data_IF_179831834143
#
_entry.id   IF_179831834143
#
_cell.length_a   1.000
_cell.length_b   1.000
_cell.length_c   1.000
_cell.angle_alpha   90.00
_cell.angle_beta   90.00
_cell.angle_gamma   90.00
#
_symmetry.space_group_name_H-M   'P 1'
#
loop_
_entity.id
_entity.type
_entity.pdbx_description
1 polymer ?
#
# COMPACT_ATOMS: atom_id res chain seq x y z
N UNK A 1 57.42 -36.59 -8.11
CA UNK A 1 57.22 -35.75 -8.20
C UNK A 1 55.62 -35.49 -8.56
N UNK A 2 54.62 -36.70 -7.19
CA UNK A 2 52.97 -37.28 -8.53
C UNK A 2 52.12 -35.72 -7.98
N UNK A 3 51.56 -34.85 -8.78
CA UNK A 3 50.34 -33.76 -7.84
C UNK A 3 48.93 -34.48 -8.11
N UNK A 4 48.47 -34.67 -6.93
CA UNK A 4 47.44 -35.05 -6.82
C UNK A 4 46.42 -33.54 -6.64
N UNK A 5 45.27 -34.05 -8.06
CA UNK A 5 44.29 -32.87 -8.41
C UNK A 5 43.13 -33.54 -7.50
N UNK A 6 42.90 -32.65 -6.55
CA UNK A 6 42.17 -32.86 -5.55
C UNK A 6 40.52 -32.51 -6.21
N UNK A 7 39.78 -33.26 -6.81
CA UNK A 7 38.15 -32.92 -7.16
C UNK A 7 37.74 -32.19 -6.34
N UNK A 8 37.70 -31.60 -5.87
CA UNK A 8 36.56 -31.32 -4.76
C UNK A 8 35.10 -31.20 -5.56
N UNK A 9 34.33 -32.20 -4.91
CA UNK A 9 33.07 -31.98 -5.28
C UNK A 9 32.06 -31.24 -4.96
N UNK A 10 31.56 -30.28 -5.37
CA UNK A 10 30.88 -28.89 -5.32
C UNK A 10 29.25 -29.82 -4.97
N UNK A 11 28.97 -30.05 -4.13
CA UNK A 11 27.21 -30.72 -3.30
C UNK A 11 26.54 -29.86 -3.26
N UNK A 12 26.06 -28.80 -4.23
CA UNK A 12 25.26 -28.22 -4.32
C UNK A 12 23.64 -28.76 -4.05
N UNK A 13 24.06 -28.53 -2.38
CA UNK A 13 22.37 -28.52 -2.12
C UNK A 13 21.66 -27.85 -2.49
N UNK A 14 20.14 -28.27 -2.83
CA UNK A 14 19.28 -27.45 -3.79
C UNK A 14 18.58 -26.86 -3.04
N UNK A 15 18.43 -25.06 -2.81
CA UNK A 15 18.37 -24.79 -1.95
C UNK A 15 16.44 -24.83 -2.23
N UNK A 16 15.79 -26.03 -1.96
CA UNK A 16 14.02 -25.79 -2.29
C UNK A 16 13.62 -26.38 -0.72
N UNK A 17 13.22 -25.36 0.29
CA UNK A 17 11.88 -24.83 0.71
C UNK A 17 11.83 -23.55 1.07
N UNK A 18 12.15 -22.57 0.01
CA UNK A 18 11.37 -21.14 1.15
C UNK A 18 10.68 -20.91 2.25
N UNK A 19 11.31 -21.47 3.58
CA UNK A 19 10.63 -21.27 4.33
C UNK A 19 10.13 -19.38 4.63
N UNK A 20 8.68 -19.09 4.74
CA UNK A 20 8.04 -17.93 4.84
C UNK A 20 8.50 -17.62 6.54
N UNK A 21 10.16 -16.92 6.72
CA UNK A 21 10.24 -16.93 7.81
C UNK A 21 10.09 -15.52 8.08
N UNK A 22 9.29 -14.80 8.48
CA UNK A 22 9.23 -13.37 8.90
C UNK A 22 10.56 -12.75 9.41
N UNK A 23 10.63 -11.61 8.70
CA UNK A 23 11.66 -10.64 9.10
C UNK A 23 11.78 -10.30 10.36
N UNK A 24 12.94 -10.41 11.33
CA UNK A 24 13.89 -10.35 12.17
C UNK A 24 13.90 -8.82 12.06
N UNK A 25 13.29 -7.85 11.38
CA UNK A 25 13.80 -6.20 11.60
C UNK A 25 12.96 -5.79 12.43
N UNK A 26 13.26 -4.62 13.21
CA UNK A 26 12.22 -3.94 14.31
C UNK A 26 11.45 -3.00 13.01
N UNK A 27 11.93 -2.46 12.01
CA UNK A 27 11.35 -1.61 11.07
C UNK A 27 9.71 -2.05 10.32
N UNK A 28 10.76 -4.00 10.09
CA UNK A 28 9.16 -4.60 9.42
C UNK A 28 7.92 -4.78 10.22
N UNK A 29 8.62 -4.86 11.96
CA UNK A 29 7.41 -5.07 13.04
C UNK A 29 6.80 -3.38 12.85
N UNK A 30 7.22 -2.69 13.32
CA UNK A 30 7.22 -1.21 13.61
C UNK A 30 6.19 -0.88 12.21
N UNK A 31 6.08 -1.33 11.04
CA UNK A 31 5.28 -1.06 10.15
C UNK A 31 3.81 -1.91 10.07
N UNK A 32 3.78 -2.80 10.84
CA UNK A 32 3.63 -4.14 10.83
C UNK A 32 2.12 -3.53 12.15
N UNK A 33 2.82 -2.82 13.11
CA UNK A 33 1.58 -2.79 14.35
C UNK A 33 1.31 -1.24 14.23
N UNK A 34 1.93 -0.44 13.29
CA UNK A 34 1.13 0.67 12.92
C UNK A 34 0.02 0.83 12.10
N UNK A 35 0.36 -0.43 10.86
CA UNK A 35 -1.33 -0.63 10.16
C UNK A 35 -2.10 -1.59 10.39
N UNK A 36 -1.71 -2.62 11.65
CA UNK A 36 -2.79 -3.29 12.36
C UNK A 36 -3.44 -2.24 13.15
N UNK A 37 -2.42 -1.16 13.89
CA UNK A 37 -3.18 -0.03 14.71
C UNK A 37 -4.62 0.68 14.04
N UNK A 38 -4.16 0.44 12.85
CA UNK A 38 -4.73 1.85 11.91
C UNK A 38 -6.23 0.81 11.72
N UNK A 39 -5.87 -0.32 11.10
CA UNK A 39 -7.17 -1.08 10.83
C UNK A 39 -8.00 -0.92 11.84
N UNK A 40 -7.43 -1.45 13.34
CA UNK A 40 -8.53 -1.16 14.47
C UNK A 40 -9.08 -0.07 14.23
N UNK A 41 -8.49 1.42 14.31
CA UNK A 41 -9.23 2.32 14.02
C UNK A 41 -10.36 2.33 13.07
N UNK A 42 -9.93 2.25 11.38
CA UNK A 42 -10.91 2.38 10.87
C UNK A 42 -11.81 1.16 11.19
N UNK A 43 -11.84 0.40 11.84
CA UNK A 43 -12.98 -0.38 12.39
C UNK A 43 -13.61 0.29 13.31
N UNK A 44 -13.12 0.66 14.32
CA UNK A 44 -13.94 1.32 15.58
C UNK A 44 -14.16 2.61 15.22
N UNK A 45 -13.88 3.12 14.20
CA UNK A 45 -14.79 4.49 13.59
C UNK A 45 -14.85 4.49 12.25
N UNK A 46 -15.96 3.54 11.73
CA UNK A 46 -16.05 3.43 10.20
C UNK A 46 -16.39 4.45 9.48
N UNK A 47 -17.40 5.72 10.12
CA UNK A 47 -17.57 6.71 9.75
C UNK A 47 -16.48 8.07 9.61
N UNK A 48 -15.62 7.77 10.22
CA UNK A 48 -14.38 8.63 10.33
C UNK A 48 -13.53 8.77 9.30
N UNK A 49 -13.87 10.09 8.40
CA UNK A 49 -13.42 10.11 7.00
C UNK A 49 -13.36 11.81 6.78
N UNK A 50 -12.35 12.32 5.66
CA UNK A 50 -12.09 13.59 5.77
C UNK A 50 -12.85 13.71 5.08
N UNK A 51 -13.12 15.39 5.17
CA UNK A 51 -13.47 16.57 4.61
C UNK A 51 -14.78 16.02 3.42
N UNK A 52 -14.14 16.21 1.91
CA UNK A 52 -15.00 15.71 0.86
C UNK A 52 -15.26 14.37 0.46
N UNK A 53 -14.59 13.37 1.35
CA UNK A 53 -14.81 12.01 0.64
C UNK A 53 -16.06 12.08 0.54
N UNK A 54 -16.65 12.06 1.87
CA UNK A 54 -18.55 11.35 1.57
C UNK A 54 -19.36 12.07 0.58
N UNK A 55 -18.86 13.18 -0.02
CA UNK A 55 -19.42 13.42 -1.32
C UNK A 55 -18.80 12.66 -2.50
N UNK A 56 -17.37 12.68 -2.60
CA UNK A 56 -17.03 12.05 -3.24
C UNK A 56 -17.48 10.18 -3.99
N UNK A 57 -17.51 9.97 -2.31
CA UNK A 57 -18.19 8.16 -2.67
C UNK A 57 -19.98 8.31 -2.84
N UNK A 58 -20.94 9.49 -2.84
CA UNK A 58 -21.53 9.51 -3.46
C UNK A 58 -22.14 9.89 -4.53
N UNK A 59 -20.84 10.52 -5.17
CA UNK A 59 -20.79 11.04 -6.64
C UNK A 59 -20.82 9.32 -7.25
N UNK A 60 -19.93 8.84 -6.81
CA UNK A 60 -19.35 7.46 -6.71
C UNK A 60 -20.49 5.99 -7.27
N UNK A 61 -21.33 6.44 -6.36
CA UNK A 61 -22.66 5.88 -6.21
C UNK A 61 -23.43 6.14 -7.41
N UNK A 62 -24.04 7.49 -7.44
CA UNK A 62 -24.33 8.31 -8.98
C UNK A 62 -23.43 7.61 -10.47
N UNK A 63 -22.39 7.52 -10.29
CA UNK A 63 -21.82 7.24 -11.95
C UNK A 63 -22.25 5.95 -11.89
N UNK A 64 -21.96 4.94 -10.53
CA UNK A 64 -22.91 3.75 -10.58
C UNK A 64 -24.33 3.38 -10.92
N UNK A 65 -25.06 4.30 -11.03
CA UNK A 65 -26.50 4.72 -11.33
C UNK A 65 -26.65 4.80 -12.51
N UNK A 66 -25.69 5.53 -13.36
CA UNK A 66 -25.75 5.63 -14.73
C UNK A 66 -25.69 7.26 -14.95
N UNK A 67 -25.82 8.10 -13.55
CA UNK A 67 -25.64 9.37 -13.72
C UNK A 67 -24.31 9.99 -14.34
N UNK A 68 -23.72 10.85 -15.31
CA UNK A 68 -23.10 11.51 -15.89
C UNK A 68 -22.86 12.69 -15.13
N UNK A 69 -20.95 12.92 -14.66
CA UNK A 69 -20.45 14.15 -14.14
C UNK A 69 -20.39 14.69 -15.24
N UNK A 70 -21.06 16.53 -14.75
CA UNK A 70 -21.43 17.67 -14.92
C UNK A 70 -22.45 17.87 -15.82
N UNK A 71 -23.43 16.80 -16.01
CA UNK A 71 -24.57 16.87 -17.30
C UNK A 71 -25.76 17.01 -15.84
N UNK A 72 -25.56 15.61 -15.03
CA UNK A 72 -26.58 15.46 -14.03
C UNK A 72 -26.28 15.88 -12.53
N UNK A 73 -25.38 15.71 -12.40
CA UNK A 73 -24.55 16.71 -11.06
C UNK A 73 -23.04 17.53 -11.27
N UNK A 74 -23.04 18.34 -10.76
CA UNK A 74 -21.97 19.26 -10.63
C UNK A 74 -20.84 19.22 -9.34
N UNK A 75 -19.55 18.99 -9.66
CA UNK A 75 -18.85 19.84 -8.53
C UNK A 75 -17.39 20.15 -9.18
N UNK A 76 -16.40 21.17 -8.69
CA UNK A 76 -15.13 21.52 -9.44
C UNK A 76 -13.81 20.92 -9.00
N UNK A 77 -14.13 19.69 -9.49
CA UNK A 77 -12.71 19.08 -9.25
C UNK A 77 -13.01 18.35 -10.09
N UNK A 78 -12.02 16.80 -11.39
CA UNK A 78 -11.98 16.47 -12.22
C UNK A 78 -12.78 15.07 -12.08
N UNK A 79 -13.29 14.58 -12.73
CA UNK A 79 -14.59 13.23 -12.75
C UNK A 79 -13.74 11.79 -12.73
N UNK A 80 -12.03 12.11 -12.50
CA UNK A 80 -11.40 11.01 -11.85
C UNK A 80 -11.62 10.99 -11.09
N UNK A 81 -11.76 11.49 -9.59
CA UNK A 81 -12.24 11.50 -8.35
C UNK A 81 -13.51 10.85 -8.37
N UNK A 82 -14.51 11.11 -8.54
CA UNK A 82 -15.58 10.26 -8.58
C UNK A 82 -15.46 8.42 -9.14
N UNK A 83 -14.41 8.01 -10.14
CA UNK A 83 -13.66 6.87 -10.81
C UNK A 83 -13.24 6.07 -9.85
N UNK A 84 -12.52 6.81 -8.74
CA UNK A 84 -12.24 6.29 -7.96
C UNK A 84 -12.70 5.34 -6.76
N UNK A 85 -14.25 6.23 -6.28
CA UNK A 85 -14.54 5.57 -5.58
C UNK A 85 -15.70 4.46 -6.33
N UNK A 86 -15.63 4.53 -7.64
CA UNK A 86 -16.71 3.68 -7.90
C UNK A 86 -16.33 1.99 -7.19
N UNK A 87 -15.29 1.67 -7.08
CA UNK A 87 -14.55 0.23 -6.63
C UNK A 87 -15.33 -0.31 -5.25
N UNK A 88 -14.96 0.97 -3.88
CA UNK A 88 -14.91 0.60 -3.02
C UNK A 88 -16.49 0.79 -2.68
N UNK A 89 -17.55 1.54 -3.40
CA UNK A 89 -19.06 1.69 -3.40
C UNK A 89 -19.68 0.39 -4.37
N UNK A 90 -19.24 0.08 -5.27
CA UNK A 90 -19.48 -1.63 -5.61
C UNK A 90 -19.63 -2.36 -4.94
N UNK A 91 -18.38 -2.65 -3.84
CA UNK A 91 -17.91 -3.48 -2.74
C UNK A 91 -19.02 -3.16 -2.01
N UNK A 92 -19.34 -2.30 -1.41
CA UNK A 92 -20.31 -1.82 -0.59
C UNK A 92 -21.55 -2.48 -0.76
N UNK A 93 -22.06 -1.93 -1.96
CA UNK A 93 -23.43 -2.63 -2.34
C UNK A 93 -23.44 -3.84 -2.63
N UNK A 94 -22.10 -4.86 -3.14
CA UNK A 94 -22.28 -6.36 -2.93
C UNK A 94 -22.13 -6.81 -1.56
N UNK A 95 -21.73 -5.98 -0.67
CA UNK A 95 -21.41 -6.72 0.93
C UNK A 95 -22.48 -6.26 1.71
N UNK A 96 -23.24 -5.38 1.47
CA UNK A 96 -24.01 -4.32 2.52
C UNK A 96 -23.23 -3.74 3.43
N UNK A 97 -22.32 -3.38 3.26
CA UNK A 97 -21.23 -2.70 4.36
C UNK A 97 -21.38 -1.19 4.17
N UNK A 98 -21.29 -0.48 4.67
CA UNK A 98 -20.78 0.97 4.65
C UNK A 98 -20.11 1.65 3.61
N UNK A 99 -20.64 2.26 2.76
CA UNK A 99 -19.55 2.83 1.46
C UNK A 99 -18.50 3.51 2.27
N UNK A 100 -18.71 4.23 3.24
CA UNK A 100 -17.29 5.02 4.34
C UNK A 100 -16.34 3.73 4.32
N UNK A 101 -17.01 3.14 4.93
CA UNK A 101 -15.91 1.92 5.92
C UNK A 101 -15.31 1.01 4.73
N UNK A 102 -16.04 0.92 3.62
CA UNK A 102 -15.63 0.16 2.09
C UNK A 102 -14.33 1.01 1.85
N UNK A 103 -14.52 2.48 1.56
CA UNK A 103 -13.54 3.15 1.33
C UNK A 103 -12.65 3.12 2.02
N UNK A 104 -12.43 3.33 3.18
CA UNK A 104 -11.45 3.33 4.27
C UNK A 104 -10.52 2.06 3.93
N UNK A 105 -11.06 1.13 4.08
CA UNK A 105 -10.58 -0.62 4.28
C UNK A 105 -9.66 -0.10 2.85
N UNK A 106 -10.34 -0.13 1.40
CA UNK A 106 -9.39 -0.11 0.06
C UNK A 106 -8.25 0.45 0.14
N UNK A 107 -8.84 2.14 0.73
CA UNK A 107 -7.40 3.06 1.30
C UNK A 107 -5.71 2.05 2.05
N UNK A 108 -6.90 1.71 2.99
CA UNK A 108 -5.86 0.83 4.36
C UNK A 108 -4.86 0.00 3.22
N UNK A 109 -5.70 -0.97 2.40
CA UNK A 109 -5.35 -1.99 1.35
C UNK A 109 -4.43 -1.72 0.48
N UNK A 110 -4.87 -0.05 0.03
CA UNK A 110 -3.44 0.50 -0.88
C UNK A 110 -2.22 0.74 -0.22
N UNK A 111 -2.16 1.61 0.98
CA UNK A 111 -1.09 1.71 1.98
C UNK A 111 -0.47 0.23 2.09
N UNK A 112 -0.87 -0.61 2.39
CA UNK A 112 -0.01 -2.34 3.15
C UNK A 112 -0.01 -2.81 1.78
N UNK A 113 -0.56 -2.63 1.04
CA UNK A 113 -0.16 -3.17 -0.41
C UNK A 113 1.30 -2.65 -0.56
N UNK A 114 1.59 -1.15 -0.60
CA UNK A 114 2.22 -0.18 -1.13
C UNK A 114 4.06 -0.43 -0.31
N UNK A 115 3.31 -0.02 1.46
CA UNK A 115 4.10 -0.57 1.88
C UNK A 115 4.59 -2.30 2.52
N UNK A 116 4.17 -3.05 1.98
CA UNK A 116 4.81 -4.29 1.82
C UNK A 116 5.50 -4.35 1.14
N UNK A 117 4.93 -3.96 -0.70
CA UNK A 117 5.96 -4.00 -1.82
C UNK A 117 7.21 -3.48 -1.64
N UNK A 118 7.12 -2.22 -1.29
CA UNK A 118 8.25 -1.16 -1.06
C UNK A 118 9.39 -1.96 -0.46
N UNK A 119 8.99 -2.41 1.09
CA UNK A 119 10.01 -3.58 1.78
C UNK A 119 10.71 -4.74 1.33
N UNK A 120 9.70 -5.30 0.70
CA UNK A 120 9.80 -6.59 -0.44
C UNK A 120 11.12 -6.20 -1.39
N UNK A 121 10.70 -5.77 -2.45
CA UNK A 121 11.65 -5.21 -3.66
C UNK A 121 12.64 -4.60 -2.58
N UNK A 122 13.01 -3.15 -1.94
CA UNK A 122 14.56 -2.66 -1.30
C UNK A 122 14.76 -4.01 -0.35
N UNK A 123 14.72 -5.00 0.19
CA UNK A 123 14.90 -5.97 1.32
C UNK A 123 15.89 -7.44 -0.11
N UNK A 124 15.09 -7.28 -1.42
CA UNK A 124 15.58 -7.96 -2.58
C UNK A 124 16.44 -6.91 -3.52
N UNK A 125 16.67 -5.86 -3.34
CA UNK A 125 17.87 -4.92 -3.63
C UNK A 125 18.97 -4.92 -2.70
N UNK A 126 20.05 -5.90 -3.23
CA UNK A 126 21.12 -6.17 -2.60
C UNK A 126 22.45 -6.15 -4.05
N UNK A 127 22.61 -4.73 -4.03
CA UNK A 127 24.58 -5.09 -3.47
C UNK A 127 25.10 -3.75 -4.42
N UNK A 128 25.61 -3.16 -2.91
CA UNK A 128 26.71 -1.57 -3.31
C UNK A 128 25.73 -0.72 -3.13
N UNK A 129 26.09 0.37 -2.27
CA UNK A 129 25.14 1.81 -1.76
C UNK A 129 24.68 1.78 -0.61
N UNK A 130 24.25 3.33 -0.78
CA UNK A 130 23.72 4.00 0.51
C UNK A 130 22.64 2.87 1.46
N UNK A 131 22.36 1.95 0.80
CA UNK A 131 21.06 1.02 1.14
C UNK A 131 21.71 -0.07 2.40
N UNK A 132 22.95 0.04 2.40
CA UNK A 132 24.12 -1.08 3.47
C UNK A 132 23.60 -0.45 4.98
N UNK A 133 22.93 0.96 5.54
CA UNK A 133 23.49 1.28 6.47
C UNK A 133 21.81 1.72 7.17
N UNK A 134 20.65 1.74 5.99
CA UNK A 134 19.89 2.02 6.68
C UNK A 134 18.92 0.30 6.54
N UNK A 135 17.66 0.17 7.01
CA UNK A 135 16.71 -0.96 6.74
C UNK A 135 16.43 -1.01 5.60
N UNK A 136 15.81 -1.76 5.11
CA UNK A 136 15.41 -2.03 3.71
C UNK A 136 13.52 -1.71 4.31
N UNK A 137 13.26 -1.96 5.47
CA UNK A 137 12.03 -1.86 5.32
C UNK A 137 11.53 -0.50 6.12
N UNK A 138 12.42 0.53 6.35
CA UNK A 138 12.19 2.20 6.58
C UNK A 138 11.71 2.46 5.85
N UNK A 139 11.29 2.55 4.65
CA UNK A 139 11.03 3.14 3.90
C UNK A 139 9.22 2.55 4.10
N UNK A 140 9.09 1.25 4.34
CA UNK A 140 7.47 0.72 4.21
C UNK A 140 7.05 1.21 6.01
N UNK A 141 8.02 1.08 6.59
CA UNK A 141 7.77 2.03 8.25
C UNK A 141 7.35 3.49 8.10
N UNK A 142 7.81 4.17 7.25
CA UNK A 142 7.83 5.59 6.93
C UNK A 142 6.13 5.81 6.28
N UNK A 143 6.01 4.91 5.17
CA UNK A 143 4.89 4.76 4.58
C UNK A 143 3.21 4.36 5.45
N UNK A 144 3.12 3.43 6.42
CA UNK A 144 2.83 2.98 7.59
C UNK A 144 2.34 4.49 8.21
N UNK A 145 3.15 4.47 9.05
CA UNK A 145 3.29 5.95 9.78
C UNK A 145 2.32 7.55 9.06
N UNK A 146 2.98 7.51 8.15
CA UNK A 146 2.35 8.78 7.16
C UNK A 146 0.90 8.59 6.96
N UNK A 147 0.62 7.19 6.69
CA UNK A 147 -0.95 7.12 6.70
C UNK A 147 -1.36 6.87 7.90
N UNK A 148 -0.78 6.68 8.93
CA UNK A 148 -1.39 6.90 10.16
C UNK A 148 -1.41 8.42 10.90
N UNK A 149 -0.94 8.94 10.40
CA UNK A 149 -0.32 10.54 10.68
C UNK A 149 -1.89 10.91 9.98
N UNK A 150 -1.70 10.98 8.45
CA UNK A 150 -2.78 11.59 7.49
C UNK A 150 -4.44 11.13 8.37
N UNK A 151 -4.58 9.97 9.12
CA UNK A 151 -5.66 9.52 9.76
C UNK A 151 -6.09 10.20 10.81
N UNK A 152 -5.01 10.47 11.55
CA UNK A 152 -5.14 11.81 12.65
C UNK A 152 -5.34 12.71 12.22
N UNK A 153 -4.63 13.65 11.32
CA UNK A 153 -5.51 14.78 10.88
C UNK A 153 -6.40 15.00 9.87
N UNK A 154 -7.48 13.98 10.12
CA UNK A 154 -8.53 13.70 9.15
C UNK A 154 -8.37 13.94 8.12
N UNK A 155 -7.33 13.40 6.97
CA UNK A 155 -6.96 14.02 5.59
C UNK A 155 -6.85 12.43 4.79
N UNK A 156 -6.89 11.50 5.58
CA UNK A 156 -6.52 10.28 4.84
C UNK A 156 -7.85 9.70 3.75
N UNK A 157 -7.11 9.02 3.11
CA UNK A 157 -7.48 8.44 1.29
C UNK A 157 -7.74 9.94 1.14
N UNK A 158 -7.72 11.16 1.09
CA UNK A 158 -7.29 12.21 -0.30
C UNK A 158 -6.75 11.55 -1.65
N UNK A 159 -7.23 12.34 -2.76
CA UNK A 159 -6.89 11.94 -4.05
C UNK A 159 -5.61 11.97 -4.08
N UNK A 160 -4.99 13.20 -3.63
CA UNK A 160 -3.72 13.26 -3.93
C UNK A 160 -2.85 12.45 -3.00
N UNK A 161 -2.99 11.96 -1.79
CA UNK A 161 -2.37 10.70 -0.92
C UNK A 161 -2.15 9.23 -2.28
N UNK A 162 -3.75 9.41 -2.40
CA UNK A 162 -3.41 7.91 -3.45
C UNK A 162 -2.82 8.16 -4.41
N UNK A 163 -2.27 9.30 -5.29
CA UNK A 163 -1.54 9.95 -6.42
C UNK A 163 0.02 9.64 -5.94
N UNK A 164 0.31 10.31 -4.57
CA UNK A 164 1.72 9.91 -3.74
C UNK A 164 1.74 8.20 -3.94
N UNK A 165 1.14 7.67 -3.02
CA UNK A 165 1.48 6.18 -2.37
C UNK A 165 1.49 5.75 -4.07
N UNK A 166 0.60 5.68 -5.36
CA UNK A 166 0.88 5.66 -6.48
C UNK A 166 2.14 5.55 -7.27
N UNK A 167 2.68 6.80 -6.73
CA UNK A 167 4.25 7.79 -7.33
C UNK A 167 5.27 7.04 -6.93
N UNK A 168 4.89 6.89 -5.78
CA UNK A 168 5.67 6.01 -5.34
C UNK A 168 6.33 4.40 -5.04
N UNK A 169 5.15 3.56 -5.48
CA UNK A 169 4.93 2.54 -5.54
C UNK A 169 6.04 2.29 -6.80
N UNK A 170 5.26 3.24 -7.77
CA UNK A 170 5.67 3.38 -9.25
C UNK A 170 7.37 3.46 -8.99
N UNK A 171 8.03 4.62 -8.60
CA UNK A 171 9.56 4.97 -7.96
C UNK A 171 10.04 3.67 -7.70
N UNK A 172 9.72 2.95 -6.77
CA UNK A 172 10.82 1.77 -6.16
C UNK A 172 10.58 1.14 -7.10
N UNK A 173 9.28 0.48 -7.98
CA UNK A 173 9.82 -0.54 -8.97
C UNK A 173 10.43 -0.14 -10.00
N UNK A 174 10.73 0.94 -10.47
CA UNK A 174 11.40 2.07 -11.28
C UNK A 174 13.16 2.10 -11.15
N UNK A 175 12.93 2.41 -10.24
CA UNK A 175 14.65 2.09 -9.21
C UNK A 175 15.36 0.83 -9.44
N UNK A 176 14.09 -0.12 -8.77
CA UNK A 176 14.74 -1.30 -8.61
C UNK A 176 14.84 -2.31 -9.96
N UNK A 177 14.34 -1.57 -11.05
CA UNK A 177 14.22 -2.26 -12.20
C UNK A 177 15.58 -1.98 -13.17
N UNK A 178 16.07 -1.01 -12.28
CA UNK A 178 17.71 -0.51 -12.74
C UNK A 178 18.75 -0.52 -11.79
N UNK A 179 18.37 -1.35 -10.85
CA UNK A 179 19.60 -2.29 -9.82
C UNK A 179 19.90 -3.47 -10.58
#
# INVERSE_FOLDING_TARGET
>A
MEQKIHTQTIMSTPDTAGSFALPRDPMFWSMSIILALLLVLVILFPLRVAGDIPLYVDLGGRVIDGQRPYIDFFDINPPTIYFFNIVPVLFSRLTGMHPILTFDLFVWLIVTAVAANAGILLSRASREGFLKTISPWTISALIALGAYLTWLLMVFGQRDHIFILALLAWSILRWYRYE
#
